data_IF_463696240641
#
_entry.id   IF_463696240641
#
_cell.length_a   1.000
_cell.length_b   1.000
_cell.length_c   1.000
_cell.angle_alpha   90.00
_cell.angle_beta   90.00
_cell.angle_gamma   90.00
#
_symmetry.space_group_name_H-M   'P 1'
#
loop_
_entity.id
_entity.type
_entity.pdbx_description
1 polymer ?
#
# COMPACT_ATOMS: atom_id res chain seq x y z
N UNK A 1 -5.87 0.43 -13.23
CA UNK A 1 -5.06 -0.94 -12.41
C UNK A 1 -5.57 -1.37 -11.25
N UNK A 2 -6.20 -2.50 -10.85
CA UNK A 2 -6.84 -3.00 -9.95
C UNK A 2 -5.73 -3.94 -8.74
N UNK A 3 -5.25 -3.34 -8.56
CA UNK A 3 -4.63 -4.32 -7.00
C UNK A 3 -5.15 -5.39 -6.76
N UNK A 4 -4.74 -6.39 -6.45
CA UNK A 4 -5.24 -8.03 -6.00
C UNK A 4 -4.67 -8.13 -4.53
N UNK A 5 -5.30 -7.97 -3.48
CA UNK A 5 -4.65 -8.31 -2.23
C UNK A 5 -4.87 -9.28 -1.48
N UNK A 6 -3.50 -9.96 -1.76
CA UNK A 6 -3.46 -11.40 -1.17
C UNK A 6 -3.30 -11.58 0.24
N UNK A 7 -4.78 -11.88 0.95
CA UNK A 7 -5.12 -12.35 2.21
C UNK A 7 -6.23 -11.77 2.48
N UNK A 8 -7.44 -12.60 3.19
CA UNK A 8 -7.30 -13.93 3.89
C UNK A 8 -8.61 -14.36 2.56
N UNK A 9 -8.95 -15.36 3.12
CA UNK A 9 -10.37 -16.15 2.35
C UNK A 9 -11.68 -15.35 1.55
N UNK A 10 -12.14 -14.55 2.17
CA UNK A 10 -13.13 -13.64 1.00
C UNK A 10 -12.55 -12.79 -0.07
N UNK A 11 -11.53 -12.45 -0.66
CA UNK A 11 -10.93 -12.09 -1.87
C UNK A 11 -10.28 -12.63 -2.46
N UNK A 12 -10.49 -14.28 -2.33
CA UNK A 12 -10.32 -14.75 -3.54
C UNK A 12 -10.96 -15.42 -4.43
N UNK A 13 -12.73 -15.46 -3.82
CA UNK A 13 -13.32 -15.64 -4.99
C UNK A 13 -13.35 -14.45 -6.23
N UNK A 14 -13.46 -13.06 -6.01
CA UNK A 14 -13.27 -12.44 -7.23
C UNK A 14 -12.25 -12.83 -8.17
N UNK A 15 -10.74 -12.98 -7.58
CA UNK A 15 -9.61 -13.39 -7.92
C UNK A 15 -9.85 -14.09 -9.09
N UNK A 16 -10.55 -15.62 -8.47
CA UNK A 16 -10.61 -16.92 -8.93
C UNK A 16 -11.21 -16.85 -10.51
N UNK A 17 -12.43 -16.04 -9.79
CA UNK A 17 -13.20 -15.57 -11.12
C UNK A 17 -12.71 -15.22 -12.40
N UNK A 18 -11.84 -14.25 -11.85
CA UNK A 18 -11.03 -13.46 -13.42
C UNK A 18 -9.98 -13.94 -13.48
N UNK A 19 -9.33 -15.30 -13.30
CA UNK A 19 -8.34 -15.68 -13.54
C UNK A 19 -9.36 -16.98 -14.36
N UNK A 20 -10.23 -17.52 -14.03
CA UNK A 20 -11.19 -18.95 -14.43
C UNK A 20 -11.86 -18.29 -16.02
N UNK A 21 -12.72 -17.15 -15.59
CA UNK A 21 -13.70 -16.40 -17.36
C UNK A 21 -12.80 -15.72 -17.98
N UNK A 22 -10.95 -15.58 -17.78
CA UNK A 22 -10.75 -13.91 -18.15
C UNK A 22 -11.28 -13.16 -18.15
N UNK A 23 -11.92 -12.71 -17.57
CA UNK A 23 -12.95 -11.27 -17.40
C UNK A 23 -13.02 -10.52 -16.67
N UNK A 24 -13.33 -9.56 -16.25
CA UNK A 24 -13.04 -8.51 -17.34
C UNK A 24 -11.58 -8.75 -18.12
N UNK A 25 -11.35 -8.71 -19.30
CA UNK A 25 -10.35 -8.37 -20.31
C UNK A 25 -9.41 -7.50 -20.07
N UNK A 26 -8.92 -6.93 -18.85
CA UNK A 26 -8.13 -5.64 -18.59
C UNK A 26 -6.78 -6.23 -17.90
N UNK A 27 -5.67 -5.43 -18.29
CA UNK A 27 -4.40 -5.35 -17.44
C UNK A 27 -4.24 -5.93 -15.92
N UNK A 28 -4.02 -6.16 -15.09
CA UNK A 28 -4.04 -6.79 -13.92
C UNK A 28 -2.73 -6.93 -13.43
N UNK A 29 -1.80 -6.66 -12.11
CA UNK A 29 -0.80 -6.95 -11.44
C UNK A 29 -1.22 -7.53 -9.80
N UNK A 30 -0.61 -8.39 -8.96
CA UNK A 30 -0.34 -8.74 -7.91
C UNK A 30 -0.23 -7.67 -6.98
N UNK A 31 -0.45 -7.64 -5.69
CA UNK A 31 -0.10 -6.54 -4.70
C UNK A 31 -0.05 -7.83 -3.37
N UNK A 32 0.89 -7.71 -2.64
CA UNK A 32 1.45 -8.51 -1.09
C UNK A 32 0.73 -7.17 -0.39
N UNK A 33 -0.36 -7.66 0.78
CA UNK A 33 -0.69 -6.70 1.69
C UNK A 33 0.28 -7.86 3.01
N UNK A 34 1.46 -7.37 2.66
CA UNK A 34 2.30 -8.19 3.67
C UNK A 34 2.46 -7.47 5.10
N UNK A 35 1.15 -6.93 5.82
CA UNK A 35 1.15 -6.78 7.19
C UNK A 35 0.03 -7.64 7.89
N UNK A 36 0.24 -6.92 9.09
CA UNK A 36 -0.62 -8.08 10.54
C UNK A 36 -2.54 -7.29 9.90
N UNK A 37 -3.24 -8.01 10.19
CA UNK A 37 -4.67 -7.30 9.98
C UNK A 37 -4.76 -7.86 10.86
N UNK A 38 -5.93 -6.91 11.34
CA UNK A 38 -6.61 -6.58 12.73
C UNK A 38 -7.90 -5.67 12.17
N UNK A 39 -9.08 -6.07 13.32
CA UNK A 39 -10.44 -5.37 13.23
C UNK A 39 -10.48 -3.98 13.90
N UNK A 40 -10.61 -3.20 13.35
CA UNK A 40 -11.25 -1.91 13.96
C UNK A 40 -13.04 -1.78 14.98
N UNK A 41 -12.85 -2.65 15.50
CA UNK A 41 -14.26 -2.78 15.95
C UNK A 41 -14.43 -1.50 16.59
N UNK A 42 -15.91 -1.11 15.86
CA UNK A 42 -16.49 0.15 16.35
C UNK A 42 -17.26 -0.25 17.41
N UNK A 43 -16.76 0.31 18.78
CA UNK A 43 -17.16 0.10 19.51
C UNK A 43 -17.66 1.57 20.42
N UNK A 44 -18.97 1.80 20.31
CA UNK A 44 -19.07 3.76 20.52
C UNK A 44 -19.04 3.62 21.97
N UNK A 45 -18.06 2.62 22.87
CA UNK A 45 -17.62 2.53 24.11
C UNK A 45 -16.48 4.03 24.55
N UNK A 46 -17.03 4.89 25.51
CA UNK A 46 -15.89 5.92 25.75
C UNK A 46 -14.58 5.49 26.14
N UNK A 47 -14.13 3.92 25.97
CA UNK A 47 -12.93 3.11 26.51
C UNK A 47 -11.82 3.23 25.66
N UNK A 48 -11.66 3.43 24.46
CA UNK A 48 -11.16 3.27 23.01
C UNK A 48 -11.15 2.04 22.37
N UNK A 49 -10.21 2.07 21.29
CA UNK A 49 -10.31 0.97 20.11
C UNK A 49 -9.86 -0.17 20.54
N UNK A 50 -10.92 -1.31 20.79
CA UNK A 50 -9.95 -2.68 20.84
C UNK A 50 -9.40 -2.79 19.80
N UNK A 51 -8.20 -3.23 19.56
CA UNK A 51 -7.72 -3.65 18.35
C UNK A 51 -8.03 -5.01 18.47
N UNK A 52 -8.35 -6.33 17.83
CA UNK A 52 -8.29 -7.73 17.46
C UNK A 52 -8.10 -8.37 16.17
N UNK A 53 -6.32 -8.59 16.49
CA UNK A 53 -5.63 -9.14 15.52
C UNK A 53 -6.84 -10.59 14.80
N UNK A 54 -7.07 -10.28 13.61
CA UNK A 54 -7.37 -11.35 12.33
C UNK A 54 -6.64 -12.36 11.67
N UNK A 55 -5.24 -12.29 11.12
CA UNK A 55 -4.25 -12.19 11.37
C UNK A 55 -2.93 -11.93 10.70
N UNK A 56 -1.87 -12.72 11.84
CA UNK A 56 -0.53 -12.20 12.03
C UNK A 56 -0.08 -12.08 10.42
N UNK A 57 0.72 -11.77 10.28
CA UNK A 57 1.72 -11.66 9.21
C UNK A 57 3.19 -11.78 9.74
N UNK A 58 3.83 -13.18 9.07
CA UNK A 58 4.85 -13.70 9.70
C UNK A 58 5.48 -14.81 8.26
N UNK A 59 6.77 -14.26 8.27
CA UNK A 59 7.90 -14.76 7.52
C UNK A 59 8.32 -16.20 7.83
N UNK A 60 7.47 -17.16 7.67
CA UNK A 60 8.40 -18.92 8.02
C UNK A 60 9.71 -19.24 6.97
N UNK A 61 9.94 -18.01 5.91
CA UNK A 61 10.98 -18.52 5.47
C UNK A 61 10.79 -19.20 4.21
N UNK A 62 11.37 -19.53 3.42
CA UNK A 62 11.74 -19.91 1.77
C UNK A 62 10.46 -21.06 1.81
N UNK A 63 9.68 -22.41 1.98
CA UNK A 63 9.10 -22.97 2.02
C UNK A 63 8.00 -22.53 2.07
N UNK A 64 7.16 -21.33 2.55
CA UNK A 64 6.35 -20.59 2.65
C UNK A 64 6.42 -19.41 1.23
N UNK A 65 7.62 -18.98 1.00
CA UNK A 65 7.75 -17.96 -0.24
C UNK A 65 7.77 -19.00 -1.13
N UNK A 66 8.08 -20.56 -1.56
CA UNK A 66 8.18 -20.97 -2.63
C UNK A 66 6.34 -21.24 -3.24
N UNK A 67 5.66 -21.85 -1.74
CA UNK A 67 4.40 -22.29 -2.02
C UNK A 67 3.62 -20.92 -2.44
N UNK A 68 3.95 -19.90 -1.98
CA UNK A 68 3.08 -18.22 -1.92
C UNK A 68 3.60 -17.95 -3.71
N UNK A 69 4.69 -18.25 -4.07
CA UNK A 69 5.26 -18.32 -6.05
C UNK A 69 3.95 -19.12 -6.42
N UNK A 70 4.20 -20.52 -6.22
CA UNK A 70 3.44 -21.77 -7.59
C UNK A 70 1.88 -21.39 -6.96
N UNK A 71 1.43 -20.90 -5.96
CA UNK A 71 0.20 -20.16 -6.07
C UNK A 71 -0.64 -19.40 -6.73
N UNK A 72 0.37 -18.70 -7.06
CA UNK A 72 -0.21 -17.74 -7.82
C UNK A 72 0.73 -17.58 -9.92
N UNK A 73 1.43 -18.91 -9.88
CA UNK A 73 2.18 -18.77 -10.93
C UNK A 73 1.14 -18.32 -12.38
N UNK A 74 0.06 -18.94 -12.90
CA UNK A 74 -0.94 -19.41 -13.31
C UNK A 74 -1.27 -17.66 -13.64
N UNK A 75 -1.75 -16.55 -12.33
CA UNK A 75 -1.32 -15.52 -12.96
C UNK A 75 -0.36 -14.74 -13.75
N UNK A 76 0.47 -15.15 -13.19
CA UNK A 76 1.77 -14.96 -13.56
C UNK A 76 2.13 -15.13 -15.06
N UNK A 77 1.62 -15.93 -15.60
CA UNK A 77 1.52 -16.72 -16.83
C UNK A 77 0.43 -16.09 -17.65
N UNK A 78 0.17 -15.01 -17.32
CA UNK A 78 -1.49 -14.71 -17.73
C UNK A 78 -0.94 -13.80 -18.56
N UNK A 79 -1.40 -13.70 -20.29
CA UNK A 79 -1.73 -12.46 -21.07
C UNK A 79 -1.71 -11.12 -20.57
N UNK A 80 -2.66 -10.87 -19.74
CA UNK A 80 -2.96 -9.48 -19.01
C UNK A 80 -1.99 -8.80 -18.06
N UNK A 81 -1.50 -9.92 -17.57
CA UNK A 81 -0.46 -9.80 -16.03
C UNK A 81 0.82 -8.08 -16.79
N UNK A 82 0.53 -7.15 -15.52
CA UNK A 82 1.62 -6.44 -16.31
C UNK A 82 2.72 -6.60 -16.02
N UNK A 83 3.66 -6.14 -17.17
CA UNK A 83 5.01 -6.33 -17.25
C UNK A 83 5.96 -4.57 -17.25
N UNK A 84 7.18 -4.57 -16.65
CA UNK A 84 7.65 -3.59 -16.93
C UNK A 84 9.22 -4.29 -17.46
N UNK A 85 9.38 -3.55 -18.48
CA UNK A 85 10.89 -4.54 -19.37
C UNK A 85 10.62 -5.72 -19.72
N UNK A 86 9.72 -6.77 -19.57
CA UNK A 86 9.25 -7.59 -19.71
C UNK A 86 9.47 -8.45 -18.11
N UNK A 87 9.32 -8.07 -17.36
CA UNK A 87 9.69 -8.52 -15.82
C UNK A 87 8.16 -8.21 -15.15
N UNK A 88 7.59 -9.49 -14.51
CA UNK A 88 6.05 -9.24 -14.11
C UNK A 88 6.19 -8.13 -12.76
N UNK A 89 5.49 -7.34 -13.04
CA UNK A 89 4.86 -6.09 -12.20
C UNK A 89 4.44 -6.47 -10.75
N UNK A 90 5.39 -6.45 -9.66
CA UNK A 90 4.67 -7.27 -8.31
C UNK A 90 4.61 -5.91 -6.91
N UNK A 91 3.60 -5.94 -6.26
CA UNK A 91 3.65 -4.60 -5.81
C UNK A 91 3.50 -5.10 -3.95
N UNK A 92 4.04 -4.76 -3.27
CA UNK A 92 4.37 -4.89 -1.61
C UNK A 92 3.71 -3.70 -0.81
N UNK A 93 2.98 -3.99 -0.02
CA UNK A 93 2.22 -2.81 0.40
C UNK A 93 2.77 -2.19 1.63
N UNK A 94 3.75 -3.07 2.81
CA UNK A 94 4.65 -2.75 3.54
C UNK A 94 6.44 -2.51 3.22
N UNK A 95 6.49 -2.21 2.41
CA UNK A 95 8.24 -2.58 1.93
C UNK A 95 8.58 -2.75 3.39
N UNK A 96 8.71 -1.32 4.28
CA UNK A 96 9.93 -1.47 5.44
C UNK A 96 9.62 -2.47 6.34
N UNK A 97 8.67 -2.79 6.62
CA UNK A 97 8.41 -4.38 7.53
C UNK A 97 8.35 -5.80 6.81
N UNK A 98 9.10 -5.58 5.68
CA UNK A 98 9.26 -6.67 4.95
C UNK A 98 10.77 -7.45 5.50
N UNK A 99 10.85 -8.08 6.26
CA UNK A 99 11.91 -9.11 6.65
C UNK A 99 12.86 -9.78 5.63
N UNK A 100 14.57 -9.28 5.13
CA UNK A 100 14.90 -10.00 4.22
C UNK A 100 14.00 -9.84 3.31
N UNK A 101 14.11 -8.76 2.56
CA UNK A 101 13.66 -8.87 1.02
C UNK A 101 14.45 -9.09 0.19
N UNK A 102 15.66 -8.91 -0.19
CA UNK A 102 16.75 -8.83 -0.89
C UNK A 102 16.70 -10.41 -0.66
N UNK A 103 16.53 -11.33 -0.30
CA UNK A 103 16.61 -12.70 -0.41
C UNK A 103 15.73 -13.51 -1.03
N UNK A 104 14.31 -12.99 -0.47
CA UNK A 104 13.15 -13.29 -1.47
C UNK A 104 12.98 -12.91 -2.93
N UNK A 105 13.65 -11.13 -2.75
CA UNK A 105 13.83 -10.96 -4.62
C UNK A 105 14.46 -11.91 -4.89
N UNK A 106 15.91 -12.75 -4.56
CA UNK A 106 16.48 -13.23 -5.19
C UNK A 106 15.79 -14.74 -5.93
N UNK A 107 15.06 -15.16 -4.46
CA UNK A 107 14.07 -16.67 -4.44
C UNK A 107 13.43 -16.97 -5.57
N UNK A 108 12.31 -15.88 -5.44
CA UNK A 108 11.57 -15.67 -6.52
C UNK A 108 11.73 -15.14 -8.08
N UNK A 109 12.94 -14.52 -8.24
CA UNK A 109 13.33 -14.52 -9.77
C UNK A 109 14.23 -16.14 -9.94
N UNK A 110 14.94 -16.71 -9.04
CA UNK A 110 14.73 -18.26 -9.50
C UNK A 110 13.76 -18.88 -9.71
N UNK A 111 12.67 -18.53 -9.13
CA UNK A 111 11.79 -19.21 -9.32
C UNK A 111 11.11 -19.11 -10.80
N UNK A 112 11.13 -17.58 -11.10
CA UNK A 112 10.66 -17.43 -12.28
C UNK A 112 11.27 -17.74 -13.48
N UNK A 113 12.49 -17.57 -13.41
CA UNK A 113 13.32 -17.93 -14.07
C UNK A 113 13.08 -19.73 -14.28
N UNK A 114 13.33 -20.53 -13.61
CA UNK A 114 12.57 -22.00 -13.41
C UNK A 114 11.54 -21.89 -14.55
N UNK A 115 10.80 -21.12 -14.56
CA UNK A 115 9.15 -20.84 -15.02
C UNK A 115 8.81 -20.19 -16.41
N UNK A 116 10.20 -20.30 -17.01
CA UNK A 116 10.23 -19.35 -18.15
C UNK A 116 9.72 -17.74 -18.20
N UNK A 117 9.97 -17.53 -17.03
CA UNK A 117 9.37 -15.73 -16.66
C UNK A 117 11.02 -14.99 -16.85
N UNK A 118 10.86 -13.86 -16.55
CA UNK A 118 11.92 -13.01 -16.68
C UNK A 118 12.31 -12.34 -15.09
N UNK A 119 11.62 -12.72 -14.63
CA UNK A 119 11.75 -12.47 -13.15
C UNK A 119 10.95 -11.39 -13.05
N UNK A 120 11.13 -10.50 -11.96
CA UNK A 120 10.05 -9.77 -10.95
C UNK A 120 10.76 -7.81 -11.04
N UNK A 121 9.80 -6.99 -11.64
CA UNK A 121 9.57 -5.53 -11.11
C UNK A 121 9.13 -5.04 -9.63
N UNK A 122 10.04 -5.60 -8.86
CA UNK A 122 8.93 -4.92 -7.67
C UNK A 122 9.07 -3.76 -6.81
N UNK A 123 7.69 -3.53 -6.64
CA UNK A 123 7.70 -1.70 -6.66
C UNK A 123 6.77 -1.64 -4.71
N UNK A 124 7.60 -1.14 -4.35
CA UNK A 124 6.82 -1.08 -2.51
C UNK A 124 5.71 0.34 -2.66
N UNK A 125 4.92 -0.06 -1.82
CA UNK A 125 3.76 1.40 -1.48
C UNK A 125 4.39 1.90 -0.15
N UNK A 126 4.02 3.34 -0.76
CA UNK A 126 4.82 4.76 0.73
C UNK A 126 3.71 4.62 1.29
N UNK A 127 2.57 3.87 1.37
CA UNK A 127 1.44 4.41 2.14
C UNK A 127 1.57 5.46 3.56
N UNK A 128 2.27 4.88 4.24
CA UNK A 128 2.54 5.23 5.49
C UNK A 128 3.75 6.00 5.72
N UNK A 129 4.13 7.30 6.36
CA UNK A 129 5.72 7.66 5.76
C UNK A 129 5.82 7.29 7.75
N UNK A 130 6.20 6.14 8.07
CA UNK A 130 6.43 5.82 9.26
C UNK A 130 8.50 5.54 8.88
N UNK A 131 8.99 6.72 9.36
CA UNK A 131 10.24 5.94 9.79
C UNK A 131 10.74 5.63 10.93
N UNK A 132 11.02 4.48 10.89
CA UNK A 132 11.70 4.11 12.03
C UNK A 132 12.93 4.47 12.72
N UNK A 133 13.17 5.50 13.56
CA UNK A 133 14.32 6.14 13.76
C UNK A 133 15.47 4.82 14.64
N UNK A 134 16.56 5.18 14.47
CA UNK A 134 17.74 4.55 15.17
C UNK A 134 17.39 4.27 16.40
N UNK A 135 16.51 4.92 17.34
CA UNK A 135 16.08 4.66 18.71
C UNK A 135 14.67 3.92 18.68
N UNK A 136 14.63 2.93 17.49
CA UNK A 136 13.58 2.14 17.35
C UNK A 136 11.64 2.81 17.67
N UNK A 137 12.07 3.95 17.59
CA UNK A 137 10.52 5.32 18.21
C UNK A 137 10.08 4.87 15.92
N UNK A 138 8.63 4.84 16.33
CA UNK A 138 7.99 4.95 15.05
C UNK A 138 7.61 6.62 15.25
N UNK A 139 7.95 7.03 14.08
CA UNK A 139 7.31 8.39 13.59
C UNK A 139 6.87 8.70 12.58
N UNK A 140 5.32 8.85 13.20
CA UNK A 140 4.72 9.41 11.80
C UNK A 140 5.68 10.97 10.99
N UNK A 141 6.00 10.41 10.15
CA UNK A 141 6.72 11.96 9.40
C UNK A 141 5.57 12.37 8.86
N UNK A 142 4.80 13.38 9.33
CA UNK A 142 3.83 14.64 8.17
C UNK A 142 5.15 15.56 7.79
N UNK A 143 5.91 15.43 7.14
CA UNK A 143 7.01 16.24 6.31
C UNK A 143 6.46 16.71 5.00
N UNK A 144 6.75 18.39 5.69
CA UNK A 144 5.86 18.76 4.23
C UNK A 144 7.62 18.88 3.47
N UNK A 145 7.59 19.05 2.18
CA UNK A 145 8.19 19.14 1.21
C UNK A 145 9.71 18.29 0.98
N UNK A 146 10.36 17.64 2.26
CA UNK A 146 11.79 17.26 2.06
C UNK A 146 11.49 15.79 2.22
N UNK A 147 11.03 15.20 3.23
CA UNK A 147 11.00 14.23 3.55
C UNK A 147 10.78 13.15 2.94
N UNK A 148 9.70 13.12 1.66
CA UNK A 148 9.92 12.21 0.65
C UNK A 148 10.52 11.87 -0.02
N UNK A 149 11.44 12.66 -0.94
CA UNK A 149 12.72 12.10 -1.47
C UNK A 149 13.71 10.47 -0.81
N UNK A 150 14.08 11.40 0.63
CA UNK A 150 14.87 10.35 1.25
C UNK A 150 14.18 9.14 1.81
N UNK A 151 12.57 9.05 1.98
CA UNK A 151 11.72 7.76 2.21
C UNK A 151 11.78 6.97 0.83
N UNK A 152 11.68 7.59 -0.13
CA UNK A 152 11.93 6.84 -1.94
C UNK A 152 13.09 6.29 -2.11
N UNK A 153 14.19 6.78 -1.30
CA UNK A 153 15.89 6.10 -1.54
C UNK A 153 15.83 5.10 -0.63
N UNK A 154 15.47 5.62 0.50
CA UNK A 154 15.33 4.28 1.22
C UNK A 154 14.39 3.09 1.18
N UNK A 155 13.11 3.50 0.55
CA UNK A 155 12.81 1.82 0.08
C UNK A 155 13.55 1.48 -1.12
N UNK A 156 14.10 1.99 -1.58
CA UNK A 156 14.91 1.67 -3.00
C UNK A 156 15.77 0.85 -2.42
N UNK A 157 17.08 1.45 -1.46
CA UNK A 157 18.14 1.09 -0.85
C UNK A 157 17.28 -0.55 -0.07
N UNK A 158 16.58 -0.65 0.49
CA UNK A 158 16.15 -1.91 0.21
C UNK A 158 15.85 -3.06 -0.97
N UNK A 159 16.04 -2.83 -2.02
CA UNK A 159 16.14 -3.55 -2.87
C UNK A 159 14.91 -3.84 -4.08
N UNK A 160 14.29 -2.86 -3.54
CA UNK A 160 13.13 -2.64 -4.25
C UNK A 160 13.30 -1.97 -5.72
N UNK A 161 12.89 -1.89 -7.07
CA UNK A 161 12.89 -1.55 -8.30
C UNK A 161 12.65 -0.44 -8.31
N UNK A 162 11.50 -0.15 -7.58
CA UNK A 162 10.72 1.24 -7.82
C UNK A 162 9.54 1.36 -6.82
N UNK A 163 9.29 2.49 -6.72
CA UNK A 163 8.32 3.10 -5.53
C UNK A 163 7.08 3.39 -5.79
N UNK A 164 6.07 3.44 -5.36
CA UNK A 164 4.68 3.82 -5.80
C UNK A 164 4.40 5.04 -5.04
N UNK A 165 4.60 6.45 -5.10
CA UNK A 165 4.16 7.28 -4.17
C UNK A 165 2.69 7.73 -4.31
N UNK A 166 2.67 7.79 -2.77
CA UNK A 166 0.66 8.24 -1.76
C UNK A 166 0.28 9.26 -1.57
N UNK A 167 0.68 10.25 -2.45
CA UNK A 167 0.63 11.77 -1.70
C UNK A 167 -0.97 12.20 -1.08
N UNK A 168 -1.73 11.47 -1.38
CA UNK A 168 -3.32 11.86 -0.40
C UNK A 168 -2.89 12.61 0.89
N UNK A 169 -2.18 12.05 1.61
CA UNK A 169 -2.60 12.43 3.35
C UNK A 169 -1.53 13.73 3.41
N UNK A 170 -0.05 13.98 2.43
CA UNK A 170 0.62 15.40 2.15
C UNK A 170 0.26 15.94 1.59
N UNK A 171 -0.81 15.89 0.50
CA UNK A 171 -1.96 16.84 -0.23
C UNK A 171 -2.83 17.34 0.60
N UNK A 172 -3.10 16.30 1.30
CA UNK A 172 -4.76 16.77 2.44
C UNK A 172 -3.88 17.99 3.71
N UNK A 173 -3.13 17.25 4.30
CA UNK A 173 -2.52 18.58 5.26
C UNK A 173 -1.84 19.99 4.93
N UNK A 174 -1.38 20.10 3.38
CA UNK A 174 -1.22 20.94 2.55
C UNK A 174 -2.12 22.07 2.75
N UNK A 175 -3.50 21.19 1.88
CA UNK A 175 -4.92 21.61 1.73
C UNK A 175 -5.93 22.65 2.64
N UNK A 176 -5.62 22.24 3.60
CA UNK A 176 -5.99 23.16 5.01
C UNK A 176 -5.21 23.55 5.52
N UNK A 177 -5.49 25.32 5.84
CA UNK A 177 -4.55 25.93 7.16
C UNK A 177 -4.18 24.41 8.03
N UNK A 178 -3.27 24.94 8.98
CA UNK A 178 -3.13 24.08 10.12
C UNK A 178 -3.56 24.31 11.10
N UNK A 179 -3.75 25.36 11.40
CA UNK A 179 -4.58 25.87 12.12
C UNK A 179 -6.08 25.65 12.38
N UNK A 180 -7.00 25.36 11.00
CA UNK A 180 -8.32 25.41 10.83
C UNK A 180 -8.19 24.37 10.87
N UNK A 181 -7.70 23.32 10.26
CA UNK A 181 -7.17 21.77 11.02
C UNK A 181 -7.36 21.18 12.30
N UNK A 182 -6.26 22.10 13.05
CA UNK A 182 -6.27 21.67 14.47
C UNK A 182 -7.94 22.33 14.90
N UNK A 183 -8.50 23.15 14.83
CA UNK A 183 -9.73 23.99 15.20
C UNK A 183 -11.03 23.03 15.07
N UNK A 184 -10.80 22.47 13.65
CA UNK A 184 -12.00 21.86 13.16
C UNK A 184 -11.63 20.27 14.20
N UNK A 185 -10.79 20.18 14.47
CA UNK A 185 -10.46 18.21 14.92
C UNK A 185 -10.77 18.80 16.61
N UNK A 186 -9.76 20.13 17.12
CA UNK A 186 -10.36 20.42 18.33
C UNK A 186 -12.06 20.23 18.95
N UNK A 187 -13.37 21.02 18.55
CA UNK A 187 -14.38 21.08 17.54
C UNK A 187 -14.82 19.68 17.98
N UNK A 188 -14.78 18.97 16.93
CA UNK A 188 -14.96 17.64 16.80
C UNK A 188 -14.89 16.66 18.11
N UNK A 189 -13.25 16.68 18.57
CA UNK A 189 -13.17 15.53 19.87
C UNK A 189 -14.09 16.39 20.88
N UNK A 190 -14.11 17.43 21.36
CA UNK A 190 -14.64 18.55 22.49
C UNK A 190 -16.37 18.71 22.57
N UNK A 191 -16.84 18.75 21.24
CA UNK A 191 -18.46 18.65 21.21
C UNK A 191 -19.20 17.34 20.64
N UNK A 192 -18.24 16.20 20.50
CA UNK A 192 -18.52 15.28 19.60
C UNK A 192 -19.42 15.32 18.79
N UNK A 193 -19.37 16.25 17.89
CA UNK A 193 -20.26 16.53 16.78
C UNK A 193 -19.35 15.63 15.73
N UNK A 194 -20.49 14.64 14.74
CA UNK A 194 -20.29 14.01 14.03
C UNK A 194 -20.17 14.92 12.47
N UNK A 195 -19.23 16.07 12.25
CA UNK A 195 -18.64 16.41 11.44
C UNK A 195 -17.69 15.86 10.51
N UNK A 196 -18.95 15.25 9.16
CA UNK A 196 -17.76 14.88 7.99
C UNK A 196 -16.50 16.20 7.31
N UNK A 197 -15.60 16.05 7.60
CA UNK A 197 -14.75 16.72 6.86
C UNK A 197 -14.50 17.06 5.17
N UNK A 198 -15.16 18.26 4.93
CA UNK A 198 -15.26 18.26 3.55
C UNK A 198 -14.03 19.00 3.29
N UNK A 199 -12.94 18.05 2.32
CA UNK A 199 -11.74 19.19 1.53
C UNK A 199 -12.53 18.99 0.13
N UNK A 200 -11.61 20.38 -0.61
CA UNK A 200 -11.76 20.81 -1.41
C UNK A 200 -10.85 19.87 -2.41
N UNK A 201 -11.42 18.77 -2.86
CA UNK A 201 -10.87 17.96 -4.05
C UNK A 201 -9.66 18.77 -5.06
N UNK A 202 -10.05 20.24 -5.36
CA UNK A 202 -9.05 20.55 -6.69
C UNK A 202 -8.11 21.20 -5.88
N UNK A 203 -7.97 21.12 -4.40
CA UNK A 203 -6.87 21.55 -3.70
C UNK A 203 -5.92 20.31 -3.35
N UNK A 204 -6.55 19.41 -3.41
CA UNK A 204 -5.94 18.03 -2.64
C UNK A 204 -4.96 18.16 -4.37
N UNK A 205 -5.60 18.03 -5.33
CA UNK A 205 -4.92 17.68 -6.56
C UNK A 205 -3.81 18.56 -6.83
N UNK A 206 -4.02 19.65 -6.90
CA UNK A 206 -2.75 20.95 -6.89
C UNK A 206 -1.63 19.84 -5.78
N UNK A 207 -2.09 19.92 -4.46
CA UNK A 207 -0.83 19.09 -3.88
C UNK A 207 -0.16 17.83 -3.61
N UNK A 208 -1.17 16.94 -4.89
CA UNK A 208 -0.68 15.74 -4.73
C UNK A 208 0.45 15.23 -5.26
N UNK A 209 0.82 15.89 -6.02
CA UNK A 209 2.27 15.74 -7.05
C UNK A 209 3.12 16.70 -6.54
N UNK A 210 4.41 16.04 -6.39
CA UNK A 210 5.77 16.79 -5.24
C UNK A 210 7.28 16.37 -6.36
N UNK A 211 7.59 16.85 -6.18
CA UNK A 211 9.28 16.85 -7.47
C UNK A 211 9.45 16.22 -7.48
N UNK A 212 9.94 14.87 -6.06
CA UNK A 212 10.39 14.28 -6.02
C UNK A 212 9.51 12.77 -6.49
N UNK A 213 8.63 13.06 -6.98
CA UNK A 213 7.60 12.17 -8.28
C UNK A 213 7.60 12.11 -9.36
N UNK A 214 8.96 12.62 -9.74
CA UNK A 214 9.14 12.97 -11.08
C UNK A 214 10.59 12.35 -11.29
N UNK A 215 10.95 11.63 -10.59
CA UNK A 215 12.31 10.48 -10.06
C UNK A 215 11.58 9.20 -11.11
N UNK A 216 12.26 8.89 -12.36
CA UNK A 216 12.47 7.49 -12.76
C UNK A 216 11.29 6.23 -12.77
N UNK A 217 12.35 6.00 -11.18
CA UNK A 217 11.95 4.75 -10.53
C UNK A 217 10.72 5.41 -9.59
N UNK A 218 9.60 6.22 -9.49
CA UNK A 218 8.73 6.88 -8.67
C UNK A 218 7.47 6.46 -9.75
N UNK A 219 6.76 5.70 -9.23
CA UNK A 219 5.15 5.70 -9.74
C UNK A 219 4.06 6.56 -9.27
N UNK A 220 3.54 7.49 -9.69
CA UNK A 220 2.57 8.26 -8.82
C UNK A 220 1.12 7.87 -8.97
N UNK A 221 0.51 7.32 -7.52
CA UNK A 221 -0.70 7.28 -7.75
C UNK A 221 -1.96 8.07 -7.69
N UNK A 222 -3.28 7.75 -8.77
CA UNK A 222 -3.72 8.82 -8.76
C UNK A 222 -5.19 7.73 -7.94
N UNK A 223 -6.11 8.80 -6.85
CA UNK A 223 -7.06 8.23 -6.56
C UNK A 223 -8.56 9.00 -7.05
N UNK A 224 -9.01 8.62 -7.89
CA UNK A 224 -10.05 9.07 -8.60
C UNK A 224 -11.44 9.63 -7.79
N UNK A 225 -11.76 8.19 -6.74
CA UNK A 225 -12.23 8.21 -5.47
C UNK A 225 -12.49 7.06 -5.11
N UNK A 226 -12.43 7.59 -3.41
CA UNK A 226 -12.47 6.07 -2.74
C UNK A 226 -13.46 6.64 -1.51
N UNK A 227 -14.49 6.05 -0.93
CA UNK A 227 -15.27 5.63 0.24
C UNK A 227 -14.75 4.94 0.94
N UNK A 228 -14.52 5.60 2.29
CA UNK A 228 -14.26 4.99 3.41
C UNK A 228 -15.22 4.72 4.33
N UNK A 229 -16.15 4.93 4.32
CA UNK A 229 -17.81 4.96 5.02
C UNK A 229 -18.13 3.60 5.61
N UNK A 230 -18.01 2.36 4.31
CA UNK A 230 -18.16 1.36 5.15
C UNK A 230 -17.32 0.47 6.19
N UNK A 231 -15.67 0.77 6.20
CA UNK A 231 -14.98 0.51 6.66
C UNK A 231 -14.40 1.30 7.82
N UNK A 232 -15.15 2.60 7.97
CA UNK A 232 -14.33 3.82 8.91
C UNK A 232 -15.76 4.28 9.93
N UNK A 233 -16.46 4.15 9.43
CA UNK A 233 -17.71 4.50 10.01
C UNK A 233 -18.22 6.44 9.15
N UNK A 234 -18.81 7.22 9.55
CA UNK A 234 -19.03 8.42 9.58
C UNK A 234 -17.82 9.08 10.80
N UNK A 235 -16.84 9.79 9.90
CA UNK A 235 -15.65 10.02 10.92
C UNK A 235 -15.40 11.43 10.10
#
# INVERSE_FOLDING_TARGET
QRFVFLRPLGLRLPFNEVMESGKPDFPFCLGWANHTWSTRTWTSSKTGYQETIIAEMTYPGDEDHISHFYKYLNAFKDKRYIKVDGKLLFVIFAPQDFVDFPHFKDLWNKLAEKEGLKGFHFVGLTENFRLHTSDGKIRNVFSPKDASGDYYNHILSLGFDAVNSRGGNGAQAKSDSPLIYYLKRFIQNKLHIDYVLHIDYAKIIRNYYVENDKMENVYPTIIPNFDRSPRSGKK
#
